data_IF_691474243533
#
_entry.id   IF_691474243533
#
_cell.length_a   1.000
_cell.length_b   1.000
_cell.length_c   1.000
_cell.angle_alpha   90.00
_cell.angle_beta   90.00
_cell.angle_gamma   90.00
#
_symmetry.space_group_name_H-M   'P 1'
#
loop_
_entity.id
_entity.type
_entity.pdbx_description
1 polymer ?
#
# COMPACT_ATOMS: atom_id res chain seq x y z
N UNK A 1 -2.83 14.32 26.05
CA UNK A 1 -2.43 13.97 25.02
C UNK A 1 -2.43 12.51 24.74
N UNK A 2 -2.76 11.52 23.80
CA UNK A 2 -2.52 10.10 23.89
C UNK A 2 -1.05 9.58 23.83
N UNK A 3 0.08 9.19 23.80
CA UNK A 3 0.95 8.68 23.42
C UNK A 3 0.88 7.68 22.68
N UNK A 4 1.26 7.64 21.59
CA UNK A 4 0.95 6.86 20.44
C UNK A 4 2.49 5.69 20.86
N UNK A 5 1.95 3.83 20.96
CA UNK A 5 2.68 3.23 20.74
C UNK A 5 3.17 2.76 19.79
N UNK A 6 4.59 1.73 20.61
CA UNK A 6 5.50 1.29 19.03
C UNK A 6 4.74 0.22 18.06
N UNK A 7 3.20 -0.16 18.33
CA UNK A 7 2.84 -0.50 17.55
C UNK A 7 1.48 0.09 16.92
N UNK A 8 1.29 0.98 17.54
CA UNK A 8 0.72 2.24 16.88
C UNK A 8 1.81 2.97 15.99
N UNK A 9 2.61 2.87 15.76
CA UNK A 9 3.32 3.72 15.31
C UNK A 9 4.13 2.92 13.97
N UNK A 10 3.92 1.26 13.75
CA UNK A 10 4.14 0.35 13.23
C UNK A 10 2.91 0.14 12.32
N UNK A 11 1.39 0.81 12.86
CA UNK A 11 0.47 1.17 11.96
C UNK A 11 0.59 2.57 11.43
N UNK A 12 1.65 3.38 11.66
CA UNK A 12 1.21 4.36 10.84
C UNK A 12 2.87 4.55 10.29
N UNK A 13 4.00 3.69 9.96
CA UNK A 13 4.68 3.25 8.94
C UNK A 13 3.88 3.28 7.69
N UNK A 14 3.46 4.48 7.04
CA UNK A 14 2.69 4.73 5.90
C UNK A 14 2.71 3.86 5.10
N UNK A 15 0.82 3.71 4.96
CA UNK A 15 0.01 2.64 4.53
C UNK A 15 1.07 2.20 3.04
N UNK A 16 0.47 0.90 2.85
CA UNK A 16 0.84 -0.09 2.04
C UNK A 16 -0.22 0.42 0.93
N UNK A 17 -1.12 1.60 0.84
CA UNK A 17 -1.86 2.10 -0.07
C UNK A 17 -1.80 3.42 -0.59
N UNK A 18 -1.86 3.86 -1.76
CA UNK A 18 -1.97 5.52 -1.62
C UNK A 18 -2.68 5.46 -3.43
N UNK A 19 -3.51 6.89 -3.69
CA UNK A 19 -3.58 7.17 -5.01
C UNK A 19 -2.53 7.26 -5.61
N UNK A 20 -2.34 6.76 -7.20
CA UNK A 20 -1.51 7.33 -7.63
C UNK A 20 -1.34 8.78 -8.11
N UNK A 21 -0.37 9.50 -8.73
CA UNK A 21 0.24 10.56 -8.73
C UNK A 21 -1.02 11.10 -10.13
N UNK A 22 -0.97 12.70 -10.41
CA UNK A 22 -1.70 13.04 -11.74
C UNK A 22 -1.86 12.69 -13.06
N UNK A 23 -0.34 11.48 -13.01
CA UNK A 23 0.28 11.19 -14.25
C UNK A 23 -0.11 9.38 -13.97
N UNK A 24 -0.83 9.00 -13.13
CA UNK A 24 -1.54 7.81 -12.94
C UNK A 24 -0.01 7.12 -12.61
N UNK A 25 0.85 7.32 -12.29
CA UNK A 25 2.00 6.71 -11.52
C UNK A 25 2.24 6.53 -10.23
N UNK A 26 2.84 5.61 -9.31
CA UNK A 26 3.22 5.26 -8.23
C UNK A 26 4.72 5.41 -8.07
N UNK A 27 4.86 5.51 -6.49
CA UNK A 27 6.22 5.71 -6.48
C UNK A 27 7.39 4.36 -6.69
N UNK A 28 8.63 4.18 -6.71
CA UNK A 28 9.38 3.19 -7.19
C UNK A 28 9.20 2.58 -6.10
N UNK A 29 9.09 1.37 -6.61
CA UNK A 29 8.74 -0.31 -5.41
C UNK A 29 7.43 -0.13 -5.46
N UNK A 30 6.14 -0.46 -6.12
CA UNK A 30 4.96 -0.15 -5.64
C UNK A 30 4.21 -0.20 -6.73
N UNK A 31 3.72 -0.92 -7.00
CA UNK A 31 2.45 -2.01 -7.89
C UNK A 31 1.20 -0.95 -7.83
N UNK A 32 1.21 -0.18 -9.43
CA UNK A 32 -0.43 -0.24 -9.44
C UNK A 32 -1.58 -0.97 -9.78
N UNK A 33 -2.32 -0.59 -9.25
CA UNK A 33 -3.49 -1.61 -9.17
C UNK A 33 -4.11 -1.16 -10.48
N UNK A 34 -4.74 -2.03 -11.10
CA UNK A 34 -6.05 -2.22 -11.74
C UNK A 34 -7.79 -0.57 -11.41
N UNK A 35 -7.71 -1.13 -10.12
CA UNK A 35 -8.63 -0.04 -9.54
C UNK A 35 -7.75 1.46 -9.22
N UNK A 36 -6.61 1.33 -10.22
CA UNK A 36 -6.28 3.16 -9.59
C UNK A 36 -5.47 3.40 -8.60
N UNK A 37 -5.33 2.26 -7.77
CA UNK A 37 -4.61 2.86 -6.22
C UNK A 37 -2.99 1.55 -6.16
N UNK A 38 -2.17 2.85 -5.81
CA UNK A 38 -0.50 2.04 -5.84
C UNK A 38 -0.37 1.22 -4.40
N UNK A 39 -0.05 -0.01 -4.66
CA UNK A 39 0.39 -0.65 -3.02
C UNK A 39 1.64 -0.90 -3.16
N UNK A 40 2.45 -0.64 -2.06
CA UNK A 40 4.11 -1.03 -1.73
C UNK A 40 3.61 -2.97 -1.69
N UNK A 41 4.27 -3.02 -3.19
CA UNK A 41 4.62 -4.45 -2.94
C UNK A 41 6.41 -5.07 -3.06
N UNK A 42 7.32 -3.71 -2.55
CA UNK A 42 8.43 -3.98 -2.34
C UNK A 42 9.07 -4.17 -3.74
N UNK A 43 8.45 -3.58 -4.96
CA UNK A 43 8.98 -3.65 -6.46
C UNK A 43 9.04 -5.30 -6.62
N UNK A 44 8.07 -5.45 -6.46
CA UNK A 44 7.77 -7.39 -6.34
C UNK A 44 8.47 -8.37 -6.04
N UNK A 45 9.15 -7.69 -4.63
CA UNK A 45 9.61 -8.63 -3.54
C UNK A 45 8.94 -9.17 -2.60
N UNK A 46 7.45 -8.83 -2.63
CA UNK A 46 6.41 -8.80 -1.76
C UNK A 46 5.19 -8.72 -2.70
N UNK A 47 4.89 -9.45 -3.36
CA UNK A 47 3.96 -9.29 -4.16
C UNK A 47 2.45 -9.68 -3.38
N UNK A 48 1.06 -8.89 -3.88
CA UNK A 48 0.15 -8.79 -3.77
C UNK A 48 -0.49 -10.43 -3.43
N UNK A 49 -0.87 -11.27 -2.52
CA UNK A 49 -1.41 -12.62 -2.77
C UNK A 49 -2.71 -12.45 -2.56
N UNK A 50 -3.67 -13.44 -2.66
CA UNK A 50 -5.16 -13.64 -2.47
C UNK A 50 -4.72 -13.84 -0.58
N UNK A 51 -5.61 -12.97 -0.09
CA UNK A 51 -5.66 -13.15 1.45
C UNK A 51 -5.11 -11.81 2.17
N UNK A 52 -4.23 -10.93 1.62
CA UNK A 52 -3.54 -9.64 2.08
C UNK A 52 -4.86 -8.61 1.96
N UNK A 53 -4.34 -8.11 3.19
CA UNK A 53 -5.51 -6.79 3.35
C UNK A 53 -5.81 -5.91 2.22
N UNK A 54 -4.85 -5.96 1.30
CA UNK A 54 -4.84 -5.14 0.17
C UNK A 54 -5.47 -5.76 -1.10
N UNK A 55 -5.57 -7.03 -1.20
CA UNK A 55 -5.85 -7.65 -2.42
C UNK A 55 -7.11 -7.39 -3.21
N UNK A 56 -8.25 -7.42 -2.42
CA UNK A 56 -9.76 -7.02 -2.79
C UNK A 56 -9.52 -5.26 -2.97
N UNK A 57 -8.38 -4.58 -2.68
CA UNK A 57 -8.64 -2.95 -2.96
C UNK A 57 -8.04 -2.67 -3.90
N UNK A 58 -6.99 -4.15 -4.62
CA UNK A 58 -6.21 -4.26 -5.91
C UNK A 58 -7.32 -4.79 -7.02
N UNK A 59 -7.73 -5.91 -6.58
CA UNK A 59 -8.49 -7.17 -7.72
C UNK A 59 -9.46 -6.85 -7.63
N UNK A 60 -10.40 -6.88 -6.86
CA UNK A 60 -12.11 -6.75 -6.30
C UNK A 60 -12.51 -5.83 -6.88
#
# INVERSE_FOLDING_TARGET
MKKLTKKDLKKINGGNIRFPDANGNCPAGWYLCPTNICVNDNGGEDPIMPGDPYYNACFG
#
